data_IF_579350870362
#
_entry.id   IF_579350870362
#
_cell.length_a   1.000
_cell.length_b   1.000
_cell.length_c   1.000
_cell.angle_alpha   90.00
_cell.angle_beta   90.00
_cell.angle_gamma   90.00
#
_symmetry.space_group_name_H-M   'P 1'
#
loop_
_entity.id
_entity.type
_entity.pdbx_description
1 polymer ?
#
# COMPACT_ATOMS: atom_id res chain seq x y z
N UNK A 1 -6.26 -5.59 22.14
CA UNK A 1 -6.68 -4.06 21.72
C UNK A 1 -5.95 -3.66 21.06
N UNK A 2 -5.74 -2.78 19.98
CA UNK A 2 -4.84 -1.56 19.09
C UNK A 2 -4.44 -0.54 20.25
N UNK A 3 -3.31 -0.41 20.34
CA UNK A 3 -3.27 1.05 21.28
C UNK A 3 -3.72 2.00 20.77
N UNK A 4 -4.12 3.39 21.06
CA UNK A 4 -4.24 4.39 20.53
C UNK A 4 -3.12 5.26 20.12
N UNK A 5 -2.35 4.36 18.84
CA UNK A 5 -1.08 5.31 18.40
C UNK A 5 -1.75 6.15 17.66
N UNK A 6 -0.46 7.27 17.28
CA UNK A 6 -0.79 8.66 16.79
C UNK A 6 -0.06 8.20 15.53
N UNK A 7 0.82 7.31 15.62
CA UNK A 7 1.63 6.84 14.25
C UNK A 7 1.33 5.19 13.74
N UNK A 8 0.97 4.32 13.00
CA UNK A 8 0.50 3.43 12.70
C UNK A 8 1.87 2.83 11.77
N UNK A 9 2.31 1.96 11.83
CA UNK A 9 3.11 1.01 10.56
C UNK A 9 2.63 -0.31 10.58
N UNK A 10 2.33 -0.88 9.39
CA UNK A 10 1.65 -2.20 8.83
C UNK A 10 3.06 -2.76 8.14
N UNK A 11 3.30 -4.13 8.33
CA UNK A 11 3.89 -4.41 7.18
C UNK A 11 3.23 -5.73 6.84
N UNK A 12 2.93 -5.68 5.33
CA UNK A 12 1.98 -6.53 4.84
C UNK A 12 0.44 -6.99 5.41
N UNK A 13 -0.66 -6.06 6.23
CA UNK A 13 -1.67 -6.30 7.09
C UNK A 13 -3.21 -7.62 6.67
N UNK A 14 -2.48 -7.97 5.02
CA UNK A 14 -3.37 -8.98 4.46
C UNK A 14 -2.30 -9.96 3.58
N UNK A 15 -1.62 -10.31 4.56
CA UNK A 15 -0.28 -11.43 4.01
C UNK A 15 -1.06 -12.85 4.84
N UNK A 16 -1.11 -13.72 3.53
CA UNK A 16 -1.02 -15.37 4.48
C UNK A 16 -2.94 -15.06 4.30
N UNK A 17 -3.65 -14.34 3.71
CA UNK A 17 -4.99 -14.06 3.51
C UNK A 17 -5.57 -14.69 1.92
N UNK A 18 -6.30 -15.57 1.99
CA UNK A 18 -7.27 -15.54 0.37
C UNK A 18 -8.32 -14.33 0.45
N UNK A 19 -7.98 -13.92 -0.68
CA UNK A 19 -8.76 -13.24 -1.76
C UNK A 19 -9.84 -12.44 -1.15
N UNK A 20 -10.97 -13.64 -0.54
CA UNK A 20 -12.57 -13.36 0.64
C UNK A 20 -11.65 -12.26 1.82
N UNK A 21 -11.30 -13.03 2.52
CA UNK A 21 -10.78 -12.66 3.50
C UNK A 21 -9.91 -11.89 3.53
N UNK A 22 -9.11 -11.36 2.64
CA UNK A 22 -8.08 -10.16 2.59
C UNK A 22 -9.61 -9.15 2.17
N UNK A 23 -10.46 -8.79 1.49
CA UNK A 23 -11.68 -7.93 1.21
C UNK A 23 -12.78 -7.90 2.77
N UNK A 24 -12.65 -9.12 3.22
CA UNK A 24 -13.49 -8.45 4.71
C UNK A 24 -12.49 -7.81 5.76
N UNK A 25 -11.03 -7.59 5.18
CA UNK A 25 -10.39 -7.03 6.39
C UNK A 25 -9.51 -5.54 5.94
N UNK A 26 -9.96 -5.19 4.52
CA UNK A 26 -9.85 -3.85 4.11
C UNK A 26 -10.54 -3.13 4.57
N UNK A 27 -12.04 -3.07 4.61
CA UNK A 27 -12.76 -2.10 5.41
C UNK A 27 -12.34 -1.90 7.08
N UNK A 28 -11.96 -2.85 7.99
CA UNK A 28 -11.46 -2.58 9.40
C UNK A 28 -10.16 -2.20 9.17
N UNK A 29 -9.45 -2.19 8.81
CA UNK A 29 -7.95 -1.37 7.74
C UNK A 29 -8.27 -0.06 7.95
N UNK A 30 -8.90 0.38 6.79
CA UNK A 30 -9.34 1.86 6.39
C UNK A 30 -10.06 2.09 7.40
N UNK A 31 -10.69 1.89 8.41
CA UNK A 31 -11.25 2.69 9.74
C UNK A 31 -10.01 2.78 10.46
N UNK A 32 -9.06 1.58 11.02
CA UNK A 32 -7.96 1.89 11.91
C UNK A 32 -7.34 3.03 11.56
N UNK A 33 -6.41 3.05 9.87
CA UNK A 33 -5.85 4.04 9.84
C UNK A 33 -6.62 5.58 9.73
N UNK A 34 -7.80 5.86 9.71
CA UNK A 34 -8.62 7.03 9.77
C UNK A 34 -7.82 7.64 10.92
N UNK A 35 -7.45 9.34 10.67
CA UNK A 35 -7.20 9.99 11.44
C UNK A 35 -6.03 9.58 12.32
N UNK A 36 -4.94 8.63 11.74
CA UNK A 36 -3.72 8.51 12.39
C UNK A 36 -2.94 8.64 11.17
N UNK A 37 -1.37 8.77 11.03
CA UNK A 37 -0.15 8.90 10.44
C UNK A 37 -0.03 7.40 10.35
N UNK A 38 -0.43 7.13 9.43
CA UNK A 38 -0.13 5.50 8.51
C UNK A 38 1.20 5.47 7.80
N UNK A 39 2.14 4.27 7.85
CA UNK A 39 2.80 4.02 7.23
C UNK A 39 2.37 2.27 6.49
N UNK A 40 1.92 1.91 5.76
CA UNK A 40 1.59 0.63 5.24
C UNK A 40 2.57 0.31 3.96
N UNK A 41 3.33 -0.85 4.41
CA UNK A 41 4.19 -1.69 3.32
C UNK A 41 3.61 -2.94 2.25
N UNK A 42 3.04 -2.54 1.67
CA UNK A 42 2.49 -4.07 1.05
C UNK A 42 2.76 -4.27 -0.56
N UNK A 43 2.69 -5.63 -1.41
CA UNK A 43 2.77 -5.71 -2.29
C UNK A 43 1.21 -5.72 -2.92
N UNK A 44 0.61 -5.21 -2.62
CA UNK A 44 -0.95 -5.35 -2.86
C UNK A 44 -1.64 -3.60 -3.40
N UNK A 45 -1.29 -3.22 -4.53
CA UNK A 45 -1.70 -2.43 -5.11
C UNK A 45 -3.42 -1.98 -5.00
N UNK A 46 -3.97 -2.82 -4.13
CA UNK A 46 -5.65 -2.21 -4.02
C UNK A 46 -5.89 -1.41 -2.74
N UNK A 47 -4.77 -1.67 -1.91
CA UNK A 47 -4.50 -0.01 -0.72
C UNK A 47 -3.71 0.93 -0.65
N UNK A 48 -3.51 0.76 -2.01
CA UNK A 48 -2.69 2.29 -2.53
C UNK A 48 -3.75 3.42 -3.04
N UNK A 49 -4.85 3.06 -3.89
CA UNK A 49 -5.90 4.15 -3.85
C UNK A 49 -6.06 5.34 -2.88
N UNK A 50 -6.56 4.26 -1.79
CA UNK A 50 -6.63 5.22 -0.46
C UNK A 50 -5.33 6.30 -0.26
N UNK A 51 -4.42 6.06 -0.55
CA UNK A 51 -2.54 6.26 -0.16
C UNK A 51 -3.23 8.20 -0.74
N UNK A 52 -2.42 8.97 0.45
CA UNK A 52 -2.00 10.45 0.38
C UNK A 52 -0.56 10.29 -0.50
N UNK A 53 0.27 9.23 -0.54
CA UNK A 53 1.18 9.35 -1.10
C UNK A 53 1.59 7.37 -1.84
N UNK A 54 2.39 7.27 -2.62
CA UNK A 54 2.66 6.02 -2.72
C UNK A 54 4.47 6.33 -3.51
N UNK A 55 5.16 5.77 -2.47
CA UNK A 55 6.50 4.85 -2.77
C UNK A 55 6.62 3.65 -3.33
N UNK A 56 7.93 3.46 -4.26
CA UNK A 56 7.95 2.41 -4.76
C UNK A 56 9.59 2.46 -4.20
N UNK A 57 9.76 1.15 -3.34
CA UNK A 57 11.42 0.76 -3.34
C UNK A 57 11.47 -0.35 -3.51
N UNK A 58 13.16 -0.55 -4.32
CA UNK A 58 13.20 -1.28 -4.71
C UNK A 58 14.63 -1.50 -4.25
N UNK A 59 15.12 -2.70 -3.73
CA UNK A 59 16.78 -2.72 -3.69
C UNK A 59 17.42 -1.84 -2.48
N UNK A 60 16.69 -1.57 -1.62
CA UNK A 60 16.80 -0.60 -0.64
C UNK A 60 16.57 1.36 -1.07
N UNK A 61 16.65 1.33 -2.37
CA UNK A 61 16.22 3.08 -2.78
C UNK A 61 15.18 3.23 -3.36
N UNK A 62 14.52 4.51 -3.06
CA UNK A 62 13.21 4.79 -3.87
C UNK A 62 12.95 5.07 -5.59
N UNK A 63 12.38 4.32 -5.58
CA UNK A 63 12.42 4.05 -7.33
C UNK A 63 11.56 5.33 -7.97
N UNK A 64 10.16 5.38 -6.95
CA UNK A 64 9.03 6.29 -7.62
C UNK A 64 8.46 6.93 -6.53
N UNK A 65 7.71 7.93 -6.37
CA UNK A 65 7.01 8.61 -5.33
C UNK A 65 6.12 9.67 -5.98
N UNK A 66 5.01 9.86 -5.44
CA UNK A 66 3.54 10.41 -5.95
C UNK A 66 2.04 10.06 -5.23
N UNK A 67 1.11 10.71 -6.00
CA UNK A 67 -0.22 10.47 -5.33
C UNK A 67 -0.13 9.16 -6.44
N UNK A 68 -1.18 8.12 -6.12
CA UNK A 68 -1.39 6.44 -6.92
C UNK A 68 -1.62 7.14 -8.28
N UNK A 69 -2.20 8.12 -8.92
CA UNK A 69 -2.16 8.33 -10.69
C UNK A 69 -1.22 8.76 -10.66
N UNK A 70 0.06 9.37 -10.27
CA UNK A 70 1.18 10.05 -10.99
C UNK A 70 2.33 8.67 -11.58
N UNK A 71 2.39 7.90 -10.40
CA UNK A 71 3.05 6.78 -10.99
C UNK A 71 2.44 6.04 -11.98
N UNK A 72 1.04 5.63 -11.87
CA UNK A 72 0.94 5.14 -13.00
C UNK A 72 0.61 5.94 -14.38
N UNK A 73 0.25 7.29 -14.48
CA UNK A 73 0.58 7.99 -15.62
C UNK A 73 1.79 7.63 -16.27
N UNK A 74 2.88 7.75 -15.75
CA UNK A 74 4.65 7.53 -15.99
C UNK A 74 4.47 5.86 -16.38
N UNK A 75 3.53 5.00 -16.27
CA UNK A 75 4.43 3.90 -17.13
C UNK A 75 5.14 2.91 -16.42
N UNK A 76 5.30 3.42 -14.89
CA UNK A 76 6.70 3.00 -14.49
C UNK A 76 6.68 1.74 -13.82
N UNK A 77 7.81 1.43 -12.44
CA UNK A 77 7.02 0.34 -11.52
C UNK A 77 6.00 0.12 -10.93
N UNK A 78 5.10 1.22 -10.92
CA UNK A 78 4.36 0.55 -10.02
C UNK A 78 3.25 1.03 -10.83
N UNK A 79 2.90 1.27 -11.95
CA UNK A 79 2.11 0.80 -13.08
C UNK A 79 1.87 -0.32 -13.31
N UNK A 80 3.14 -1.23 -13.47
CA UNK A 80 2.82 -2.30 -13.68
C UNK A 80 2.22 -3.45 -12.63
N UNK A 81 2.92 -2.62 -11.69
CA UNK A 81 2.05 -3.35 -9.91
C UNK A 81 0.26 -3.37 -10.02
N UNK A 82 -0.04 -1.64 -10.67
CA UNK A 82 -1.34 -1.57 -10.36
C UNK A 82 -1.87 -1.87 -11.75
N UNK A 83 -1.57 -2.65 -12.90
CA UNK A 83 -1.73 -2.95 -13.37
C UNK A 83 -2.72 -4.44 -13.81
N UNK A 84 -3.75 -4.87 -15.07
CA UNK A 84 -4.04 -5.97 -14.94
C UNK A 84 -2.96 -7.40 -15.03
N UNK A 85 -2.22 -7.33 -14.98
CA UNK A 85 -1.46 -8.45 -14.84
C UNK A 85 -0.30 -8.40 -13.53
N UNK A 86 -0.72 -9.08 -12.79
CA UNK A 86 -0.03 -8.80 -10.93
C UNK A 86 1.51 -9.55 -11.73
N UNK A 87 2.42 -7.94 -12.15
CA UNK A 87 3.87 -8.68 -11.73
C UNK A 87 4.49 -9.44 -10.66
N UNK A 88 4.91 -10.73 -10.99
CA UNK A 88 5.60 -11.26 -9.72
C UNK A 88 7.00 -10.28 -9.80
N UNK A 89 6.96 -9.20 -9.25
CA UNK A 89 7.77 -7.80 -8.39
C UNK A 89 8.25 -8.15 -7.11
N UNK A 90 9.36 -8.48 -6.61
CA UNK A 90 10.06 -7.86 -5.01
C UNK A 90 9.99 -6.71 -4.73
N UNK A 91 8.89 -6.04 -5.19
CA UNK A 91 8.76 -4.37 -5.28
C UNK A 91 8.02 -3.82 -4.09
N UNK A 92 8.46 -3.72 -2.68
CA UNK A 92 7.97 -2.97 -2.14
C UNK A 92 7.00 -2.02 -2.23
N UNK A 93 6.25 -1.56 -2.25
CA UNK A 93 5.20 -0.61 -2.04
C UNK A 93 4.47 0.27 -0.60
N UNK A 94 5.51 1.07 -0.38
CA UNK A 94 5.20 2.20 0.80
C UNK A 94 4.13 2.97 0.56
N UNK A 95 2.76 2.98 0.92
CA UNK A 95 1.78 3.63 1.20
C UNK A 95 1.90 4.58 2.46
N UNK A 96 1.49 5.88 2.39
CA UNK A 96 1.39 6.70 3.33
C UNK A 96 0.08 7.11 3.76
N UNK A 97 -0.08 7.59 4.77
CA UNK A 97 -1.68 8.35 4.89
C UNK A 97 -1.49 8.99 5.96
N UNK A 98 -1.86 10.45 6.43
CA UNK A 98 -1.39 11.05 7.19
C UNK A 98 -2.95 11.45 8.05
#
# INVERSE_FOLDING_TARGET
MLRAAPVLVLDEPTAGLDSVAARQVVQPLRRLVSGRTTILITHDPSLAPDADRVLVVDGGRLMEAGTHAEPVARGGAYARLAGPTPGALTEDTLVLRR
#
